data_IF_713583845108
#
_entry.id   IF_713583845108
#
_cell.length_a   1.000
_cell.length_b   1.000
_cell.length_c   1.000
_cell.angle_alpha   90.00
_cell.angle_beta   90.00
_cell.angle_gamma   90.00
#
_symmetry.space_group_name_H-M   'P 1'
#
loop_
_entity.id
_entity.type
_entity.pdbx_description
1 polymer ?
#
# COMPACT_ATOMS: atom_id res chain seq x y z
N UNK A 1 9.83 -22.28 -6.26
CA UNK A 1 8.56 -21.89 -5.85
C UNK A 1 8.30 -20.55 -7.33
N UNK A 2 6.96 -20.86 -7.86
CA UNK A 2 7.18 -19.57 -8.99
C UNK A 2 7.32 -18.04 -8.70
N UNK A 3 7.59 -17.41 -9.31
CA UNK A 3 7.89 -15.49 -9.06
C UNK A 3 6.59 -15.35 -8.51
N UNK A 4 5.77 -15.07 -8.92
CA UNK A 4 4.13 -14.63 -7.89
C UNK A 4 4.15 -15.65 -6.77
N UNK A 5 3.99 -16.41 -6.45
CA UNK A 5 4.28 -17.36 -5.45
C UNK A 5 5.04 -17.08 -4.20
N UNK A 6 6.56 -17.27 -4.70
CA UNK A 6 7.44 -16.48 -3.64
C UNK A 6 7.22 -14.75 -3.03
N UNK A 7 7.13 -13.98 -4.72
CA UNK A 7 6.24 -12.52 -4.05
C UNK A 7 4.79 -12.34 -2.97
N UNK A 8 4.45 -13.60 -3.15
CA UNK A 8 3.32 -13.48 -2.46
C UNK A 8 3.70 -13.63 -0.98
N UNK A 9 3.90 -15.29 -0.97
CA UNK A 9 4.56 -15.35 0.42
C UNK A 9 5.06 -14.63 0.87
N UNK A 10 6.26 -13.61 0.28
CA UNK A 10 6.93 -12.61 1.07
C UNK A 10 6.15 -11.65 1.73
N UNK A 11 5.59 -11.00 0.51
CA UNK A 11 3.88 -10.07 0.92
C UNK A 11 3.75 -10.03 1.94
N UNK A 12 3.25 -11.36 2.35
CA UNK A 12 1.87 -11.58 3.26
C UNK A 12 2.91 -12.14 4.87
N UNK A 13 3.90 -12.81 4.86
CA UNK A 13 5.39 -13.08 5.75
C UNK A 13 5.49 -11.30 6.36
N UNK A 14 5.66 -10.70 5.30
CA UNK A 14 6.83 -9.06 6.01
C UNK A 14 5.43 -8.60 6.59
N UNK A 15 4.00 -8.35 5.90
CA UNK A 15 3.13 -7.62 5.78
C UNK A 15 2.60 -8.22 7.30
N UNK A 16 2.55 -9.79 8.01
CA UNK A 16 2.32 -10.14 9.59
C UNK A 16 3.53 -9.53 10.20
N UNK A 17 4.45 -9.65 9.76
CA UNK A 17 5.52 -9.56 11.09
C UNK A 17 5.80 -7.86 11.28
N UNK A 18 5.87 -7.03 10.43
CA UNK A 18 5.60 -5.56 10.50
C UNK A 18 5.14 -5.20 11.04
N UNK A 19 3.07 -5.32 10.87
CA UNK A 19 2.39 -5.26 11.58
C UNK A 19 2.34 -5.51 13.13
N UNK A 20 2.64 -6.83 13.37
CA UNK A 20 2.91 -6.93 14.73
C UNK A 20 4.39 -6.01 15.60
N UNK A 21 5.51 -5.76 14.69
CA UNK A 21 5.97 -4.70 15.24
C UNK A 21 5.58 -3.66 15.39
N UNK A 22 4.75 -2.65 14.63
CA UNK A 22 3.70 -1.42 14.60
C UNK A 22 2.91 -1.53 16.14
N UNK A 23 2.47 -2.65 15.76
CA UNK A 23 1.28 -3.11 17.77
C UNK A 23 2.44 -2.54 18.50
N UNK A 24 3.34 -3.74 18.81
CA UNK A 24 3.87 -3.83 19.59
C UNK A 24 4.40 -2.24 20.29
N UNK A 25 5.17 -1.76 19.28
CA UNK A 25 6.28 -0.23 19.30
C UNK A 25 4.99 0.75 19.91
N UNK A 26 3.80 0.86 19.21
CA UNK A 26 2.48 1.70 19.31
C UNK A 26 2.18 1.47 21.26
N UNK A 27 2.20 0.29 21.30
CA UNK A 27 1.91 0.36 22.82
C UNK A 27 2.65 0.01 24.07
N UNK A 28 4.30 -0.13 23.52
CA UNK A 28 5.29 0.69 24.30
C UNK A 28 5.53 2.05 24.72
N UNK A 29 5.05 3.05 23.34
CA UNK A 29 4.68 4.69 22.95
C UNK A 29 3.36 5.00 23.93
N UNK A 30 2.56 4.33 23.86
CA UNK A 30 1.36 5.18 24.73
C UNK A 30 0.66 2.96 25.11
N UNK A 31 0.76 3.11 25.85
CA UNK A 31 -0.11 1.65 26.20
C UNK A 31 -1.56 2.00 26.81
N UNK A 32 -1.94 3.48 26.98
CA UNK A 32 -3.44 4.10 27.23
C UNK A 32 -3.98 4.56 25.32
N UNK A 33 -3.49 4.60 24.59
CA UNK A 33 -3.42 4.93 23.36
C UNK A 33 -3.47 6.49 23.41
N UNK A 34 -3.84 7.36 24.76
CA UNK A 34 -3.66 8.78 24.45
C UNK A 34 -2.71 9.60 23.50
N UNK A 35 -1.91 9.42 23.56
CA UNK A 35 -1.14 10.33 22.45
C UNK A 35 -1.01 9.68 21.29
N UNK A 36 -1.89 8.68 20.74
CA UNK A 36 -2.09 8.25 19.26
C UNK A 36 -2.85 9.62 18.80
N UNK A 37 -2.47 9.67 17.39
CA UNK A 37 -3.00 10.63 15.91
C UNK A 37 -3.85 9.59 15.27
N UNK A 38 -3.52 8.11 15.69
CA UNK A 38 -3.98 7.56 14.57
C UNK A 38 -5.93 8.29 15.05
N UNK A 39 -6.17 8.01 13.79
CA UNK A 39 -7.63 8.66 13.82
C UNK A 39 -8.96 7.47 13.99
N UNK A 40 -8.27 6.32 13.67
CA UNK A 40 -9.11 5.33 14.01
C UNK A 40 -8.83 4.86 15.90
N UNK A 41 -8.32 5.41 16.43
CA UNK A 41 -8.32 5.44 17.90
C UNK A 41 -9.42 6.40 18.77
N UNK A 42 -9.39 7.56 17.53
CA UNK A 42 -10.66 8.47 18.36
C UNK A 42 -11.96 8.21 17.54
N UNK A 43 -11.84 7.38 16.72
CA UNK A 43 -13.46 7.18 16.17
C UNK A 43 -14.05 5.76 16.96
N UNK A 44 -13.18 5.00 17.06
CA UNK A 44 -13.47 3.37 17.82
C UNK A 44 -13.27 3.53 18.94
N UNK A 45 -13.20 4.23 19.99
CA UNK A 45 -12.27 4.29 21.44
C UNK A 45 -11.48 4.18 21.52
N UNK A 46 -10.53 4.20 22.82
CA UNK A 46 -8.94 4.55 23.02
C UNK A 46 -9.05 2.74 23.52
N UNK A 47 -9.65 1.92 22.98
CA UNK A 47 -9.47 0.40 23.64
C UNK A 47 -8.28 -0.48 22.76
N UNK A 48 -7.60 -1.36 23.10
CA UNK A 48 -6.63 -1.94 22.59
C UNK A 48 -7.56 -2.99 21.90
N UNK A 49 -8.72 -3.45 21.99
CA UNK A 49 -9.59 -4.49 21.42
C UNK A 49 -9.91 -4.30 20.02
N UNK A 50 -10.46 -2.86 20.19
CA UNK A 50 -10.96 -1.98 18.64
C UNK A 50 -9.69 -1.93 17.71
N UNK A 51 -8.45 -1.35 18.52
CA UNK A 51 -7.43 -1.80 17.71
C UNK A 51 -7.03 -2.82 17.12
N UNK A 52 -6.61 -3.73 17.78
CA UNK A 52 -6.56 -5.25 17.01
C UNK A 52 -7.39 -6.05 16.23
N UNK A 53 -9.15 -5.63 16.34
CA UNK A 53 -10.06 -6.29 15.48
C UNK A 53 -9.60 -5.59 14.37
N UNK A 54 -9.85 -4.20 14.01
CA UNK A 54 -9.42 -3.39 13.08
C UNK A 54 -8.10 -3.55 12.25
N UNK A 55 -7.09 -3.94 12.80
CA UNK A 55 -5.84 -5.13 12.38
C UNK A 55 -5.93 -5.89 11.81
N UNK A 56 -6.56 -6.73 12.45
CA UNK A 56 -6.93 -8.37 11.94
C UNK A 56 -7.88 -8.28 10.35
N UNK A 57 -9.20 -7.50 10.90
CA UNK A 57 -9.59 -7.40 9.11
C UNK A 57 -8.99 -6.73 7.87
N UNK A 58 -8.18 -5.55 8.43
CA UNK A 58 -7.65 -4.25 7.52
C UNK A 58 -6.48 -5.31 6.96
N UNK A 59 -5.56 -6.16 7.52
CA UNK A 59 -4.50 -7.08 7.09
C UNK A 59 -5.33 -8.41 6.53
N UNK A 60 -6.37 -8.87 6.62
CA UNK A 60 -6.95 -9.87 5.89
C UNK A 60 -7.43 -9.44 4.48
N UNK A 61 -7.91 -8.17 4.52
CA UNK A 61 -8.43 -7.71 3.34
C UNK A 61 -7.18 -7.70 2.39
N UNK A 62 -5.89 -6.85 2.70
CA UNK A 62 -5.12 -6.57 1.99
C UNK A 62 -4.34 -8.04 1.83
N UNK A 63 -4.41 -9.06 2.52
CA UNK A 63 -3.84 -10.48 1.75
C UNK A 63 -4.74 -11.00 0.55
N UNK A 64 -5.75 -10.80 1.15
CA UNK A 64 -7.11 -11.42 0.06
C UNK A 64 -6.69 -10.32 -1.64
N UNK A 65 -6.83 -9.17 -1.40
CA UNK A 65 -6.72 -8.15 -2.51
C UNK A 65 -5.25 -8.80 -3.37
N UNK A 66 -3.92 -9.08 -2.46
CA UNK A 66 -2.99 -9.57 -2.79
C UNK A 66 -3.08 -10.80 -3.38
N UNK A 67 -3.50 -11.91 -2.68
CA UNK A 67 -3.61 -13.23 -3.93
C UNK A 67 -4.70 -12.69 -5.15
N UNK A 68 -5.54 -12.22 -4.97
CA UNK A 68 -6.65 -12.21 -6.25
C UNK A 68 -5.84 -11.35 -6.84
N UNK A 69 -5.05 -10.00 -6.74
CA UNK A 69 -4.03 -9.41 -7.80
C UNK A 69 -2.95 -10.34 -8.75
N UNK A 70 -1.84 -11.17 -7.78
CA UNK A 70 -1.05 -12.30 -8.00
C UNK A 70 -1.61 -13.48 -8.98
N UNK A 71 -2.82 -14.24 -8.59
CA UNK A 71 -3.38 -15.29 -9.19
C UNK A 71 -4.94 -15.45 -9.72
N UNK A 72 -5.64 -14.47 -9.58
CA UNK A 72 -6.43 -14.75 -9.93
C UNK A 72 -7.21 -13.65 -11.18
N UNK A 73 -6.65 -12.62 -10.92
CA UNK A 73 -7.64 -11.53 -11.62
C UNK A 73 -6.55 -11.25 -12.48
N UNK A 74 -7.13 -11.61 -13.62
CA UNK A 74 -6.49 -11.27 -15.30
C UNK A 74 -6.72 -9.76 -15.87
N UNK A 75 -5.91 -8.84 -16.26
CA UNK A 75 -5.84 -7.44 -16.76
C UNK A 75 -6.68 -8.06 -18.09
N UNK A 76 -7.62 -6.36 -18.58
CA UNK A 76 -7.59 -6.34 -20.11
C UNK A 76 -6.98 -5.46 -20.40
N UNK A 77 -5.69 -5.72 -21.13
CA UNK A 77 -5.07 -4.66 -22.13
C UNK A 77 -5.47 -4.38 -23.23
N UNK A 78 -5.33 -2.89 -23.86
CA UNK A 78 -5.53 -2.69 -25.12
C UNK A 78 -5.15 -3.66 -25.79
N UNK A 79 -6.08 -3.68 -27.03
CA UNK A 79 -5.60 -4.52 -28.26
C UNK A 79 -4.59 -3.83 -29.56
N UNK A 80 -4.87 -2.81 -29.39
CA UNK A 80 -4.01 -1.69 -30.47
C UNK A 80 -2.39 -1.71 -29.73
N UNK A 81 -1.60 -1.99 -31.02
CA UNK A 81 -0.46 -1.98 -31.05
C UNK A 81 0.52 -0.67 -30.64
N UNK A 82 1.58 -0.15 -29.96
CA UNK A 82 2.07 0.77 -30.34
C UNK A 82 1.92 1.96 -29.08
N UNK A 83 0.83 1.46 -27.83
CA UNK A 83 0.89 2.98 -27.04
C UNK A 83 2.26 2.97 -26.22
N UNK A 84 2.43 4.30 -25.95
CA UNK A 84 3.42 5.11 -25.19
C UNK A 84 2.86 4.83 -23.51
N UNK A 85 4.08 4.67 -22.86
CA UNK A 85 3.74 4.46 -21.34
C UNK A 85 2.53 5.47 -20.62
N UNK A 86 1.98 6.26 -21.21
CA UNK A 86 1.77 7.30 -20.66
C UNK A 86 -0.10 7.07 -21.37
N UNK A 87 0.00 6.88 -22.62
CA UNK A 87 -1.27 6.88 -23.48
C UNK A 87 -1.98 5.00 -22.78
N UNK A 88 -1.13 3.94 -22.77
CA UNK A 88 -1.44 2.70 -21.74
C UNK A 88 -1.84 3.04 -20.23
N UNK A 89 -1.66 4.10 -19.63
CA UNK A 89 -1.74 4.06 -18.40
C UNK A 89 -3.70 4.80 -18.32
N UNK A 90 -3.94 5.54 -19.98
CA UNK A 90 -4.51 6.81 -19.77
C UNK A 90 -5.82 5.19 -19.87
N UNK A 91 -5.57 4.38 -21.06
CA UNK A 91 -6.73 3.31 -21.05
C UNK A 91 -7.08 2.18 -20.46
N UNK A 92 -5.44 2.00 -19.65
CA UNK A 92 -5.53 1.00 -18.76
C UNK A 92 -6.52 1.12 -17.56
N UNK A 93 -6.35 2.51 -16.96
CA UNK A 93 -7.50 2.88 -15.70
C UNK A 93 -8.24 3.59 -15.97
N UNK A 94 -8.86 4.44 -17.20
CA UNK A 94 -9.49 5.03 -17.36
C UNK A 94 -10.85 4.16 -18.63
N UNK A 95 -9.96 3.51 -19.46
CA UNK A 95 -11.13 2.66 -20.55
C UNK A 95 -10.97 3.94 -22.11
N UNK A 96 -10.30 5.18 -21.23
CA UNK A 96 -10.63 6.22 -22.49
C UNK A 96 -9.38 7.22 -22.26
N UNK A 97 -9.04 8.43 -23.56
CA UNK A 97 -8.42 9.18 -23.38
C UNK A 97 -8.96 10.25 -22.26
N UNK A 98 -7.95 10.20 -21.44
CA UNK A 98 -8.12 11.06 -20.04
C UNK A 98 -7.16 11.88 -19.53
N UNK A 99 -6.84 12.84 -18.28
CA UNK A 99 -6.00 13.53 -18.16
C UNK A 99 -5.37 12.73 -16.73
N UNK A 100 -4.20 11.87 -16.64
CA UNK A 100 -3.85 11.16 -15.73
C UNK A 100 -3.91 11.87 -14.17
N UNK A 101 -3.98 13.40 -14.25
CA UNK A 101 -4.04 14.12 -13.04
C UNK A 101 -5.43 13.51 -12.45
N UNK A 102 -6.30 13.07 -12.73
CA UNK A 102 -8.06 12.48 -12.63
C UNK A 102 -7.89 11.35 -11.65
N UNK A 103 -6.45 10.83 -11.62
CA UNK A 103 -6.42 9.60 -10.98
C UNK A 103 -6.34 9.96 -9.42
N UNK A 104 -6.02 10.72 -8.59
CA UNK A 104 -6.39 11.34 -8.07
C UNK A 104 -7.36 11.58 -7.32
N UNK A 105 -8.36 11.09 -8.08
CA UNK A 105 -10.03 11.16 -7.59
C UNK A 105 -10.64 11.20 -8.02
N UNK A 106 -10.35 10.09 -9.23
CA UNK A 106 -11.52 9.11 -10.13
C UNK A 106 -11.29 7.87 -9.98
N UNK A 107 -12.01 7.11 -9.65
CA UNK A 107 -11.95 5.57 -9.60
C UNK A 107 -11.05 4.84 -11.05
N UNK A 108 -11.08 3.86 -10.44
CA UNK A 108 -10.52 2.69 -12.07
C UNK A 108 -11.73 2.86 -12.93
N UNK A 109 -11.86 2.14 -14.27
CA UNK A 109 -12.66 2.20 -14.88
C UNK A 109 -13.80 0.87 -14.93
N UNK A 110 -13.62 -0.19 -13.97
CA UNK A 110 -13.93 -1.00 -13.67
C UNK A 110 -13.64 -1.78 -11.91
N UNK A 111 -14.43 -2.58 -11.19
CA UNK A 111 -13.37 -3.20 -9.75
C UNK A 111 -12.64 -4.31 -10.61
N UNK A 112 -12.45 -4.75 -11.62
CA UNK A 112 -10.69 -5.59 -12.20
C UNK A 112 -10.07 -5.19 -11.75
N UNK A 113 -9.67 -3.57 -12.03
CA UNK A 113 -8.50 -2.82 -12.31
C UNK A 113 -8.39 -2.32 -11.11
N UNK A 114 -9.52 -2.08 -10.42
CA UNK A 114 -9.25 -1.03 -9.38
C UNK A 114 -8.30 -1.96 -7.85
N UNK A 115 -9.33 -3.62 -7.69
CA UNK A 115 -8.82 -4.75 -6.87
C UNK A 115 -7.16 -5.29 -7.57
N UNK A 116 -6.96 -5.00 -8.34
CA UNK A 116 -5.35 -5.36 -9.20
C UNK A 116 -4.63 -4.18 -8.60
N UNK A 117 -4.92 -3.03 -9.08
CA UNK A 117 -4.17 -2.06 -8.14
C UNK A 117 -4.16 -1.88 -6.83
N UNK A 118 -5.03 -2.20 -6.03
CA UNK A 118 -5.14 -2.07 -5.02
C UNK A 118 -4.33 -3.49 -4.22
N UNK A 119 -4.31 -5.20 -4.61
CA UNK A 119 -3.36 -5.72 -4.66
C UNK A 119 -2.52 -5.83 -4.67
N UNK A 120 -1.91 -5.11 -5.30
CA UNK A 120 -0.52 -4.75 -5.89
C UNK A 120 0.16 -3.25 -4.99
N UNK A 121 -0.58 -2.41 -4.82
CA UNK A 121 0.05 -1.15 -3.80
C UNK A 121 -0.11 -0.97 -2.46
N UNK A 122 -1.04 -1.85 -1.55
CA UNK A 122 -1.57 -2.00 -0.80
C UNK A 122 -0.41 -2.44 0.36
N UNK A 123 -0.55 -3.63 -0.07
CA UNK A 123 0.49 -4.45 0.97
C UNK A 123 1.69 -3.87 0.69
N UNK A 124 2.20 -3.51 -0.47
CA UNK A 124 3.83 -2.96 -0.45
C UNK A 124 3.88 -1.89 0.31
N UNK A 125 3.00 -0.73 0.21
CA UNK A 125 2.69 0.61 1.04
C UNK A 125 2.88 0.49 2.53
N UNK A 126 1.84 0.05 2.45
CA UNK A 126 1.88 -0.56 3.97
C UNK A 126 2.91 -1.17 4.85
N UNK A 127 3.81 -2.21 4.16
CA UNK A 127 4.83 -2.56 4.80
C UNK A 127 6.15 -1.98 5.05
N UNK A 128 6.10 -0.98 3.97
CA UNK A 128 7.36 0.25 3.96
C UNK A 128 6.92 1.37 5.18
N UNK A 129 5.40 1.65 5.22
CA UNK A 129 4.96 2.70 5.99
C UNK A 129 5.31 1.96 7.07
N UNK A 130 4.77 0.70 7.62
CA UNK A 130 5.36 0.24 8.87
C UNK A 130 6.56 0.00 9.16
N UNK A 131 7.36 -0.32 8.35
CA UNK A 131 9.19 -0.28 8.82
C UNK A 131 9.35 1.22 9.22
N UNK A 132 8.76 1.82 8.28
CA UNK A 132 9.28 3.67 8.73
C UNK A 132 8.93 4.18 10.25
N UNK A 133 7.25 3.83 10.38
CA UNK A 133 6.42 4.30 11.69
C UNK A 133 7.18 3.01 12.87
N UNK A 134 7.48 2.19 12.71
CA UNK A 134 7.71 1.37 13.77
C UNK A 134 9.25 1.62 14.18
N UNK A 135 10.35 1.72 13.07
CA UNK A 135 11.10 2.45 13.43
C UNK A 135 11.75 3.53 14.18
N UNK A 136 10.89 4.66 13.93
CA UNK A 136 10.62 5.59 14.54
C UNK A 136 10.24 5.22 16.00
N UNK A 137 8.77 4.63 16.02
CA UNK A 137 8.66 4.37 17.33
C UNK A 137 10.05 4.01 18.17
N UNK A 138 10.45 2.82 17.24
CA UNK A 138 11.75 2.31 18.13
C UNK A 138 12.85 3.14 18.50
N UNK A 139 13.04 4.30 18.05
CA UNK A 139 14.20 5.60 18.51
C UNK A 139 13.30 5.81 19.49
N UNK A 140 12.09 6.04 19.44
CA UNK A 140 11.25 6.93 20.66
C UNK A 140 11.65 6.26 21.83
N UNK A 141 10.87 4.91 21.84
CA UNK A 141 11.70 4.15 23.22
C UNK A 141 13.11 4.37 23.63
N UNK A 142 13.95 4.07 22.41
CA UNK A 142 15.48 4.05 23.23
C UNK A 142 16.16 5.19 22.92
N UNK A 143 15.79 6.38 22.57
CA UNK A 143 16.50 8.00 22.85
C UNK A 143 15.81 8.64 23.27
N UNK A 144 15.87 9.47 24.33
CA UNK A 144 15.50 11.10 24.39
C UNK A 144 15.99 11.98 23.49
N UNK A 145 16.84 12.18 22.75
CA UNK A 145 17.23 12.94 21.70
C UNK A 145 16.25 13.14 20.76
N UNK A 146 15.98 11.96 20.50
CA UNK A 146 15.08 11.81 19.33
C UNK A 146 13.70 12.00 19.48
N UNK A 147 13.11 12.17 20.25
CA UNK A 147 12.16 13.18 20.89
C UNK A 147 11.59 14.33 20.12
N UNK A 148 12.60 15.17 20.07
CA UNK A 148 13.05 16.64 20.32
C UNK A 148 12.73 16.17 18.50
N UNK A 149 13.91 15.77 17.65
CA UNK A 149 13.46 15.09 16.40
C UNK A 149 12.15 15.09 15.69
N UNK A 150 11.58 14.26 16.39
CA UNK A 150 10.56 13.24 16.23
C UNK A 150 9.07 14.27 16.36
N UNK A 151 8.86 15.37 16.82
CA UNK A 151 8.08 16.17 16.90
C UNK A 151 8.53 17.19 15.94
N UNK A 152 8.95 17.70 15.57
CA UNK A 152 9.58 18.40 14.60
C UNK A 152 9.22 17.64 13.09
N UNK A 153 9.66 16.86 13.59
CA UNK A 153 9.38 15.90 11.67
C UNK A 153 8.02 15.35 11.35
N UNK A 154 7.34 14.91 12.54
CA UNK A 154 5.94 14.25 12.57
C UNK A 154 4.93 14.88 11.82
N UNK A 155 5.12 16.15 10.83
CA UNK A 155 4.24 16.79 10.20
C UNK A 155 4.36 16.44 8.93
N UNK A 156 5.99 15.67 8.84
CA UNK A 156 5.72 15.85 7.18
C UNK A 156 5.91 14.03 6.87
N UNK A 157 5.73 13.16 7.87
CA UNK A 157 4.77 11.54 8.02
C UNK A 157 4.40 11.13 7.20
N UNK A 158 2.91 12.18 6.75
CA UNK A 158 1.83 12.36 6.27
C UNK A 158 2.59 12.02 4.99
N UNK A 159 3.59 13.17 3.98
CA UNK A 159 3.61 13.29 3.03
C UNK A 159 4.82 11.97 2.88
N UNK A 160 5.53 11.82 3.30
CA UNK A 160 5.70 10.17 3.17
C UNK A 160 5.22 9.25 2.93
N UNK A 161 4.28 8.83 3.67
CA UNK A 161 3.31 8.30 3.89
C UNK A 161 2.17 8.41 2.19
N UNK A 162 1.91 9.37 1.61
CA UNK A 162 1.41 9.72 0.23
C UNK A 162 2.81 9.57 -0.74
N UNK A 163 3.65 9.77 -0.54
CA UNK A 163 4.56 9.59 -1.48
C UNK A 163 5.39 7.93 -1.50
N UNK A 164 4.84 7.33 -0.45
CA UNK A 164 5.27 6.09 -0.68
C UNK A 164 3.64 4.71 -0.77
N UNK A 165 2.77 5.25 -1.69
CA UNK A 165 1.29 4.85 -1.96
C UNK A 165 1.34 5.28 -3.85
N UNK A 166 1.95 6.95 -3.69
CA UNK A 166 2.03 7.22 -5.07
C UNK A 166 3.62 6.14 -5.89
N UNK A 167 5.06 6.49 -5.28
CA UNK A 167 5.98 5.70 -6.06
C UNK A 167 4.68 3.76 -6.44
N UNK A 168 4.72 3.61 -5.38
CA UNK A 168 4.00 1.88 -5.61
C UNK A 168 3.12 1.87 -6.95
N UNK A 169 1.91 3.12 -6.64
CA UNK A 169 1.07 3.46 -8.13
C UNK A 169 1.83 3.43 -9.58
N UNK A 170 3.17 3.96 -9.09
CA UNK A 170 3.95 4.20 -10.62
C UNK A 170 4.46 2.70 -10.99
N UNK A 171 5.11 1.95 -10.13
CA UNK A 171 5.75 0.52 -9.80
C UNK A 171 4.77 -0.34 -10.58
N UNK A 172 3.71 -0.33 -9.58
CA UNK A 172 2.35 -1.15 -10.41
C UNK A 172 2.05 -0.55 -11.94
N UNK A 173 1.80 0.46 -12.43
CA UNK A 173 2.10 0.51 -14.16
C UNK A 173 2.89 0.30 -14.85
N UNK A 174 4.38 0.13 -14.27
CA UNK A 174 5.55 -0.03 -15.17
C UNK A 174 5.55 -1.40 -15.06
N UNK A 175 5.00 -2.44 -13.94
CA UNK A 175 4.76 -3.70 -14.32
C UNK A 175 3.89 -3.96 -15.35
N UNK A 176 2.86 -3.55 -15.55
CA UNK A 176 1.84 -3.79 -16.22
C UNK A 176 1.60 -3.49 -17.61
N UNK A 177 2.38 -1.90 -18.02
CA UNK A 177 2.92 -1.82 -19.16
C UNK A 177 4.07 -2.78 -19.53
N UNK A 178 4.54 -3.11 -19.21
CA UNK A 178 6.00 -4.01 -19.33
C UNK A 178 5.05 -5.68 -19.69
N UNK A 179 3.97 -6.01 -19.13
CA UNK A 179 3.47 -7.28 -19.32
C UNK A 179 2.21 -7.11 -20.90
N UNK A 180 2.13 -6.00 -21.07
CA UNK A 180 1.25 -5.95 -22.44
C UNK A 180 2.22 -5.32 -23.61
N UNK A 181 3.62 -5.23 -23.18
CA UNK A 181 4.72 -4.90 -24.28
C UNK A 181 5.03 -6.20 -25.01
N UNK A 182 5.41 -7.20 -24.08
CA UNK A 182 5.58 -8.67 -24.06
C UNK A 182 4.53 -9.47 -24.69
N UNK A 183 2.97 -9.23 -24.31
CA UNK A 183 1.77 -10.17 -24.82
C UNK A 183 1.86 -9.74 -26.36
N UNK A 184 2.42 -7.98 -26.87
CA UNK A 184 2.61 -7.93 -28.44
C UNK A 184 3.85 -8.24 -28.62
N UNK A 185 4.70 -8.68 -28.33
CA UNK A 185 5.89 -8.77 -29.45
C UNK A 185 5.79 -10.94 -29.30
N UNK A 186 5.19 -11.23 -28.34
CA UNK A 186 4.79 -12.80 -28.83
C UNK A 186 3.47 -12.85 -29.82
N UNK A 187 2.76 -11.79 -29.77
CA UNK A 187 1.55 -11.85 -31.25
C UNK A 187 1.99 -11.38 -32.40
#
# INVERSE_FOLDING_TARGET
MSKSKLEFFLLTLLLILTRFWDVITTYMVTPDLERETNPLVSIFGRGWVAVIIFQVILVSIIIILSYLSLFKIKSSYPSQKGYSYKEFIRYYYFGKKENLIKMIYKFPKDKVTLMKLLGYVLPRALIVVSIFISTSSTFLIISSDYSRFYAEARPYYYIVLIGIAFLFTILFFKREYSIYQKILADE
#
